data_IF_835914706721
#
_entry.id   IF_835914706721
#
_cell.length_a   1.000
_cell.length_b   1.000
_cell.length_c   1.000
_cell.angle_alpha   90.00
_cell.angle_beta   90.00
_cell.angle_gamma   90.00
#
_symmetry.space_group_name_H-M   'P 1'
#
loop_
_entity.id
_entity.type
_entity.pdbx_description
1 polymer ?
#
# COMPACT_ATOMS: atom_id res chain seq x y z
N UNK A 1 -1.20 14.45 -27.25
CA UNK A 1 -1.81 13.45 -26.17
C UNK A 1 -2.04 12.36 -26.21
N UNK A 2 -0.81 11.71 -25.70
CA UNK A 2 -0.51 10.17 -25.51
C UNK A 2 -2.04 9.53 -25.29
N UNK A 3 -2.30 8.69 -26.16
CA UNK A 3 -3.78 7.54 -25.81
C UNK A 3 -2.74 6.57 -25.22
N UNK A 4 -2.66 6.59 -23.78
CA UNK A 4 -2.28 5.73 -22.62
C UNK A 4 -3.11 4.02 -22.35
N UNK A 5 -2.73 3.37 -23.05
CA UNK A 5 -3.30 2.73 -22.79
C UNK A 5 -2.34 1.98 -22.02
N UNK A 6 -2.90 1.66 -20.66
CA UNK A 6 -2.38 0.93 -19.42
C UNK A 6 -2.96 -0.56 -19.54
N UNK A 7 -1.84 -1.02 -20.06
CA UNK A 7 -1.91 -3.02 -20.32
C UNK A 7 -1.38 -3.13 -18.75
N UNK A 8 -2.63 -3.62 -17.70
CA UNK A 8 -2.42 -4.27 -16.23
C UNK A 8 -2.55 -5.52 -16.92
N UNK A 9 -1.38 -6.51 -16.21
CA UNK A 9 -1.49 -7.86 -16.09
C UNK A 9 -1.97 -8.01 -14.62
N UNK A 10 -3.24 -8.36 -15.07
CA UNK A 10 -4.02 -8.01 -13.37
C UNK A 10 -3.44 -9.50 -11.87
N UNK A 11 -2.97 -10.21 -12.78
CA UNK A 11 -2.32 -11.28 -11.89
C UNK A 11 -1.06 -11.22 -11.08
N UNK A 12 -0.24 -10.62 -12.31
CA UNK A 12 1.06 -10.16 -11.84
C UNK A 12 1.27 -9.22 -10.71
N UNK A 13 0.37 -8.06 -11.23
CA UNK A 13 -0.25 -6.95 -10.18
C UNK A 13 -0.64 -6.64 -8.52
N UNK A 14 -1.87 -8.42 -9.05
CA UNK A 14 -2.36 -8.62 -7.93
C UNK A 14 -1.20 -9.13 -6.69
N UNK A 15 -0.63 -9.85 -7.16
CA UNK A 15 0.78 -10.59 -6.37
C UNK A 15 1.56 -9.58 -6.07
N UNK A 16 2.24 -8.18 -6.69
CA UNK A 16 2.89 -7.83 -6.35
C UNK A 16 2.28 -6.61 -5.32
N UNK A 17 1.10 -6.26 -5.50
CA UNK A 17 0.59 -5.21 -4.22
C UNK A 17 0.01 -6.53 -3.57
N UNK A 18 -0.06 -7.84 -3.33
CA UNK A 18 -0.32 -8.53 -2.07
C UNK A 18 0.96 -8.62 -1.23
N UNK A 19 1.94 -9.13 -1.87
CA UNK A 19 3.79 -8.62 -1.31
C UNK A 19 3.94 -7.56 -0.74
N UNK A 20 3.63 -6.44 -1.22
CA UNK A 20 4.01 -4.82 -0.73
C UNK A 20 3.28 -4.94 0.13
N UNK A 21 2.13 -4.87 0.30
CA UNK A 21 1.43 -4.94 1.64
C UNK A 21 1.47 -5.72 2.72
N UNK A 22 1.75 -7.30 2.51
CA UNK A 22 2.42 -8.21 3.98
C UNK A 22 3.79 -7.36 4.28
N UNK A 23 4.77 -6.73 3.49
CA UNK A 23 6.13 -5.82 3.86
C UNK A 23 5.19 -4.78 4.41
N UNK A 24 4.50 -4.31 4.15
CA UNK A 24 4.41 -2.67 4.63
C UNK A 24 3.54 -2.89 5.94
N UNK A 25 2.94 -4.23 6.47
CA UNK A 25 2.09 -4.68 7.46
C UNK A 25 3.47 -5.24 8.48
N UNK A 26 3.88 -5.72 8.06
CA UNK A 26 5.39 -6.36 8.64
C UNK A 26 6.31 -5.27 9.34
N UNK A 27 6.68 -4.45 8.48
CA UNK A 27 7.14 -3.35 8.92
C UNK A 27 6.12 -2.20 10.17
N UNK A 28 5.16 -2.03 9.35
CA UNK A 28 4.98 -1.31 10.95
C UNK A 28 4.16 -1.59 12.09
N UNK A 29 4.32 -3.40 12.28
CA UNK A 29 4.23 -3.82 13.53
C UNK A 29 5.64 -4.03 14.19
N UNK A 30 6.30 -4.26 13.11
CA UNK A 30 7.99 -4.29 14.08
C UNK A 30 8.45 -3.02 14.51
N UNK A 31 8.10 -1.46 13.82
CA UNK A 31 7.66 -0.51 13.78
C UNK A 31 7.55 -0.31 15.15
N UNK A 32 6.05 -0.51 15.18
CA UNK A 32 5.14 -0.22 16.31
C UNK A 32 5.72 -0.66 17.83
N UNK A 33 5.83 -1.98 17.69
CA UNK A 33 6.70 -2.75 18.52
C UNK A 33 7.63 -2.49 19.08
N UNK A 34 8.76 -1.44 18.74
CA UNK A 34 10.02 -0.70 19.18
C UNK A 34 9.43 0.89 19.61
N UNK A 35 8.66 1.30 19.87
CA UNK A 35 9.18 2.44 20.38
C UNK A 35 10.54 2.85 21.17
N UNK A 36 10.36 4.29 20.06
CA UNK A 36 12.56 4.63 20.95
C UNK A 36 12.31 5.17 21.98
N UNK A 37 13.22 4.38 23.19
CA UNK A 37 13.26 5.41 24.23
C UNK A 37 14.74 6.14 23.96
N UNK A 38 14.56 7.09 24.88
CA UNK A 38 15.67 8.10 25.16
C UNK A 38 15.61 8.56 26.54
N UNK A 39 16.40 8.16 27.27
CA UNK A 39 16.13 8.01 28.87
C UNK A 39 17.27 8.92 29.17
N UNK A 40 16.49 10.01 30.28
CA UNK A 40 16.93 11.17 30.52
C UNK A 40 18.31 11.15 31.10
N UNK A 41 19.07 9.94 31.47
CA UNK A 41 20.23 10.11 31.77
C UNK A 41 21.41 9.97 30.62
N UNK A 42 20.66 9.93 29.26
CA UNK A 42 21.49 9.38 27.97
C UNK A 42 22.28 11.08 27.95
N UNK A 43 21.38 12.16 28.43
CA UNK A 43 21.93 13.65 27.41
C UNK A 43 22.73 14.33 28.40
N UNK A 44 23.35 13.34 29.65
CA UNK A 44 24.57 14.07 30.89
C UNK A 44 23.48 14.81 31.62
N UNK A 45 24.70 15.19 32.78
CA UNK A 45 24.03 16.32 33.90
C UNK A 45 23.69 17.04 33.75
N UNK A 46 22.99 18.03 33.65
CA UNK A 46 22.41 19.57 33.29
C UNK A 46 21.43 19.49 32.27
N UNK A 47 21.18 18.47 31.43
CA UNK A 47 21.06 18.70 29.95
C UNK A 47 19.71 17.90 29.78
N UNK A 48 18.95 18.03 31.29
CA UNK A 48 17.66 17.18 31.14
C UNK A 48 16.22 17.41 30.06
N UNK A 49 16.27 18.82 30.10
CA UNK A 49 15.63 19.80 29.45
C UNK A 49 15.48 19.24 27.78
N UNK A 50 16.94 18.78 27.57
CA UNK A 50 17.84 18.99 26.27
C UNK A 50 16.83 16.99 25.98
N UNK A 51 17.24 16.22 27.11
CA UNK A 51 17.00 14.94 27.14
C UNK A 51 15.53 14.69 26.62
N UNK A 52 14.69 15.25 27.05
CA UNK A 52 13.31 15.59 26.86
C UNK A 52 12.84 15.65 25.97
N UNK A 53 13.39 17.27 24.88
CA UNK A 53 13.08 17.33 24.16
C UNK A 53 13.42 16.58 22.85
N UNK A 54 14.51 15.95 23.09
CA UNK A 54 15.37 14.64 22.29
C UNK A 54 13.74 13.42 22.22
N UNK A 55 13.76 13.51 23.27
CA UNK A 55 12.69 12.19 23.65
C UNK A 55 11.46 12.18 23.03
N UNK A 56 11.10 13.58 23.10
CA UNK A 56 9.68 13.71 22.31
C UNK A 56 9.56 13.81 20.76
N UNK A 57 10.95 14.55 20.23
CA UNK A 57 11.12 14.69 18.95
C UNK A 57 11.53 13.36 18.31
N UNK A 58 11.87 11.95 18.99
CA UNK A 58 11.91 10.52 18.90
C UNK A 58 10.41 9.97 18.72
N UNK A 59 9.63 10.33 19.47
CA UNK A 59 8.43 10.07 19.81
C UNK A 59 7.25 10.53 18.02
N UNK A 60 7.41 11.84 18.49
CA UNK A 60 6.79 12.42 17.03
C UNK A 60 6.98 12.02 15.77
N UNK A 61 8.73 11.75 15.08
CA UNK A 61 9.11 11.09 14.33
C UNK A 61 8.41 9.84 14.11
N UNK A 62 8.54 8.53 15.18
CA UNK A 62 8.11 7.58 15.24
C UNK A 62 6.70 7.30 14.88
N UNK A 63 6.18 8.36 15.50
CA UNK A 63 4.07 8.40 15.43
C UNK A 63 4.00 8.32 14.05
N UNK A 64 4.50 9.52 13.16
CA UNK A 64 4.85 10.24 11.89
C UNK A 64 5.11 8.83 10.75
N UNK A 65 6.07 8.42 11.10
CA UNK A 65 6.45 6.70 10.63
C UNK A 65 5.59 6.06 10.28
N UNK A 66 5.01 5.73 11.95
CA UNK A 66 3.72 4.57 11.94
C UNK A 66 2.22 4.98 11.02
N UNK A 67 1.83 6.45 10.50
CA UNK A 67 1.02 6.98 10.10
C UNK A 67 1.14 7.19 8.86
N UNK A 68 2.53 6.93 8.36
CA UNK A 68 3.07 6.50 6.98
C UNK A 68 2.39 5.44 6.50
N UNK A 69 3.24 4.21 7.43
CA UNK A 69 2.89 2.97 6.93
C UNK A 69 1.63 2.80 6.78
N UNK A 70 1.05 3.11 8.08
CA UNK A 70 -0.87 2.63 7.68
C UNK A 70 -0.88 3.85 6.39
N UNK A 71 -0.77 4.78 6.03
CA UNK A 71 -1.02 5.05 4.42
C UNK A 71 -0.79 4.48 3.65
N UNK A 72 -0.02 3.64 3.11
CA UNK A 72 0.83 2.99 2.27
C UNK A 72 0.18 1.90 2.46
N UNK A 73 -0.36 1.36 3.47
CA UNK A 73 -1.02 -0.01 3.15
C UNK A 73 -2.28 0.24 2.62
N UNK A 74 -3.00 1.18 3.47
CA UNK A 74 -4.66 1.60 3.08
C UNK A 74 -4.52 1.84 1.28
N UNK A 75 -3.44 2.86 1.07
CA UNK A 75 -3.65 2.49 -0.34
C UNK A 75 -3.09 1.18 -1.14
N UNK A 76 -2.01 0.52 -1.00
CA UNK A 76 -2.32 -1.23 -1.51
C UNK A 76 -3.21 -1.72 -1.39
N UNK A 77 -4.45 -1.90 -0.38
CA UNK A 77 -5.81 -2.09 -0.40
C UNK A 77 -6.68 -1.46 -1.27
N UNK A 78 -6.48 -0.05 -1.17
CA UNK A 78 -7.45 0.23 -2.54
C UNK A 78 -6.90 -0.05 -3.83
N UNK A 79 -5.33 0.05 -4.33
CA UNK A 79 -4.77 -0.47 -5.59
C UNK A 79 -5.32 -2.03 -6.34
N UNK A 80 -5.30 -2.89 -4.79
CA UNK A 80 -5.95 -4.48 -5.57
C UNK A 80 -7.21 -4.23 -5.23
N UNK A 81 -8.38 -3.54 -5.05
CA UNK A 81 -9.56 -3.04 -5.23
C UNK A 81 -9.46 -2.73 -6.72
N UNK A 82 -9.36 -1.63 -6.88
CA UNK A 82 -8.86 -1.32 -8.47
C UNK A 82 -8.48 -2.43 -9.52
N UNK A 83 -7.30 -3.23 -9.40
CA UNK A 83 -6.67 -3.94 -10.36
C UNK A 83 -8.36 -5.26 -10.45
N UNK A 84 -8.34 -5.45 -9.12
CA UNK A 84 -9.29 -6.98 -9.84
C UNK A 84 -10.78 -6.52 -10.17
N UNK A 85 -11.29 -5.04 -10.12
CA UNK A 85 -12.47 -4.08 -10.72
C UNK A 85 -11.94 -4.20 -12.23
N UNK A 86 -10.95 -4.03 -13.06
CA UNK A 86 -9.77 -3.97 -14.26
C UNK A 86 -10.27 -5.36 -14.43
N UNK A 87 -9.88 -6.42 -13.85
CA UNK A 87 -10.08 -7.77 -14.32
C UNK A 87 -11.50 -8.32 -14.31
N UNK A 88 -12.57 -7.60 -13.71
CA UNK A 88 -13.86 -8.26 -14.11
C UNK A 88 -14.39 -7.60 -14.97
N UNK A 89 -14.01 -6.31 -15.50
CA UNK A 89 -14.69 -5.43 -16.63
C UNK A 89 -14.00 -6.13 -17.98
N UNK A 90 -12.81 -6.09 -17.71
CA UNK A 90 -12.06 -6.94 -18.94
C UNK A 90 -13.05 -8.26 -19.31
N UNK A 91 -13.20 -9.66 -18.26
CA UNK A 91 -13.82 -10.35 -18.48
C UNK A 91 -14.80 -10.60 -18.79
N UNK A 92 -16.29 -9.48 -18.19
CA UNK A 92 -17.83 -8.89 -19.00
C UNK A 92 -17.19 -8.26 -20.51
N UNK A 93 -16.57 -7.71 -20.89
CA UNK A 93 -15.94 -7.20 -22.02
C UNK A 93 -15.84 -8.47 -22.72
N UNK A 94 -15.16 -9.30 -22.72
CA UNK A 94 -14.54 -10.66 -23.34
C UNK A 94 -15.60 -11.10 -23.51
N UNK A 95 -16.48 -11.57 -22.63
CA UNK A 95 -17.45 -12.19 -22.63
C UNK A 95 -18.67 -12.05 -23.53
N UNK A 96 -18.88 -10.63 -23.56
CA UNK A 96 -19.78 -9.96 -24.88
C UNK A 96 -18.84 -10.05 -25.94
N UNK A 97 -17.87 -10.05 -26.13
CA UNK A 97 -17.27 -10.10 -27.65
C UNK A 97 -17.76 -11.74 -27.92
N UNK A 98 -17.36 -12.62 -27.07
CA UNK A 98 -17.07 -13.69 -27.46
C UNK A 98 -18.75 -14.44 -27.99
N UNK A 99 -19.99 -13.70 -27.06
CA UNK A 99 -21.24 -13.70 -27.29
C UNK A 99 -21.82 -13.05 -29.04
N UNK A 100 -21.28 -11.88 -29.15
CA UNK A 100 -21.76 -11.56 -30.29
C UNK A 100 -21.02 -12.36 -31.65
N UNK A 101 -19.64 -12.91 -31.57
CA UNK A 101 -19.96 -13.94 -32.20
C UNK A 101 -20.29 -14.71 -32.57
N UNK A 102 -20.87 -15.43 -31.41
CA UNK A 102 -22.05 -16.51 -31.85
C UNK A 102 -23.04 -16.29 -32.01
N UNK A 103 -23.25 -15.36 -32.61
CA UNK A 103 -24.97 -14.88 -32.85
C UNK A 103 -24.72 -14.57 -34.47
N UNK A 104 -23.37 -13.60 -34.70
CA UNK A 104 -23.06 -13.33 -36.15
C UNK A 104 -22.97 -14.63 -36.97
N UNK A 105 -22.09 -15.88 -36.41
CA UNK A 105 -21.44 -17.21 -37.22
C UNK A 105 -23.18 -17.98 -37.09
N UNK A 106 -24.49 -17.77 -36.94
CA UNK A 106 -25.55 -18.49 -36.79
C UNK A 106 -26.29 -18.25 -38.19
N UNK A 107 -25.52 -17.67 -39.50
CA UNK A 107 -26.36 -16.97 -40.79
C UNK A 107 -25.90 -18.17 -41.63
N UNK A 108 -25.91 -19.50 -41.54
CA UNK A 108 -26.08 -20.60 -42.65
C UNK A 108 -27.29 -20.30 -44.15
#
# INVERSE_FOLDING_TARGET
MGDGTLHVDVEQTASALKETRELAAQHKDEHMGSPPDFPSTAAGQGFAECGEAIREALLRVHEAAATRWSTAHAAMDAAMRDVHQLGAQDEEAARGIRGLDAHTGGVR
#
